data_IF_198716016590
#
_entry.id   IF_198716016590
#
_cell.length_a   1.000
_cell.length_b   1.000
_cell.length_c   1.000
_cell.angle_alpha   90.00
_cell.angle_beta   90.00
_cell.angle_gamma   90.00
#
_symmetry.space_group_name_H-M   'P 1'
#
loop_
_entity.id
_entity.type
_entity.pdbx_description
1 polymer ?
#
# COMPACT_ATOMS: atom_id res chain seq x y z
N UNK A 1 -0.80 -4.72 11.54
CA UNK A 1 -1.68 -5.53 12.31
C UNK A 1 -2.50 -6.25 11.40
N UNK A 2 -2.13 -7.94 11.30
CA UNK A 2 -2.98 -8.86 10.86
C UNK A 2 -4.07 -9.42 11.67
N UNK A 3 -5.26 -9.42 10.53
CA UNK A 3 -6.54 -9.74 10.92
C UNK A 3 -7.09 -10.83 10.42
N UNK A 4 -7.50 -12.21 10.74
CA UNK A 4 -7.43 -13.77 9.94
C UNK A 4 -9.34 -13.62 10.57
N UNK A 5 -9.69 -14.34 9.45
CA UNK A 5 -11.16 -15.19 9.80
C UNK A 5 -10.96 -16.43 10.82
N UNK A 6 -11.90 -16.74 11.21
CA UNK A 6 -11.64 -18.43 12.07
C UNK A 6 -11.48 -19.38 10.90
N UNK A 7 -11.17 -20.61 11.40
CA UNK A 7 -10.46 -21.04 10.15
C UNK A 7 -12.09 -22.16 10.05
N UNK A 8 -12.25 -22.68 8.93
CA UNK A 8 -13.53 -23.52 8.78
C UNK A 8 -13.03 -24.17 8.95
N UNK A 9 -13.53 -25.61 9.75
CA UNK A 9 -13.59 -26.80 9.55
C UNK A 9 -13.77 -27.33 8.46
N UNK A 10 -12.68 -27.53 7.49
CA UNK A 10 -12.98 -28.11 6.32
C UNK A 10 -12.64 -29.66 6.65
N UNK A 11 -13.79 -30.49 6.50
CA UNK A 11 -14.26 -31.59 6.08
C UNK A 11 -13.42 -31.97 4.38
N UNK A 12 -12.62 -32.55 4.54
CA UNK A 12 -12.04 -32.84 3.00
C UNK A 12 -12.28 -31.66 1.58
N UNK A 13 -11.13 -31.01 1.22
CA UNK A 13 -10.72 -31.04 -0.23
C UNK A 13 -9.78 -30.62 -0.35
N UNK A 14 -8.02 -30.91 -1.04
CA UNK A 14 -7.36 -30.57 -1.46
C UNK A 14 -7.85 -29.77 -3.17
N UNK A 15 -8.05 -28.15 -3.04
CA UNK A 15 -7.89 -27.55 -3.96
C UNK A 15 -6.85 -26.28 -4.68
N UNK A 16 -6.06 -26.05 -5.14
CA UNK A 16 -5.33 -25.20 -4.94
C UNK A 16 -5.57 -23.44 -4.88
N UNK A 17 -6.70 -23.24 -4.57
CA UNK A 17 -6.85 -21.61 -4.38
C UNK A 17 -6.27 -20.35 -3.47
N UNK A 18 -5.60 -19.67 -3.96
CA UNK A 18 -4.37 -19.11 -3.81
C UNK A 18 -5.41 -18.20 -2.84
N UNK A 19 -4.61 -18.14 -0.95
CA UNK A 19 -5.35 -17.66 -0.12
C UNK A 19 -5.03 -16.08 0.01
N UNK A 20 -6.72 -15.26 -0.05
CA UNK A 20 -6.44 -13.54 -0.80
C UNK A 20 -5.91 -13.06 0.80
N UNK A 21 -5.42 -12.10 0.58
CA UNK A 21 -4.76 -10.80 2.11
C UNK A 21 -5.37 -9.77 1.17
N UNK A 22 -6.38 -9.09 1.82
CA UNK A 22 -6.91 -7.83 1.54
C UNK A 22 -5.86 -6.92 2.53
N UNK A 23 -5.22 -5.58 2.02
CA UNK A 23 -4.50 -4.45 2.79
C UNK A 23 -5.00 -2.78 2.05
N UNK A 24 -4.43 -2.37 2.86
CA UNK A 24 -4.89 -0.74 2.58
C UNK A 24 -3.81 -0.06 1.73
N UNK A 25 -4.63 0.22 0.47
CA UNK A 25 -4.21 0.26 -1.28
C UNK A 25 -3.88 1.96 -1.09
N UNK A 26 -3.24 2.20 -1.82
CA UNK A 26 -2.79 1.78 -3.56
C UNK A 26 -1.84 0.51 -3.47
N UNK A 27 -1.30 0.10 -4.15
CA UNK A 27 0.00 -0.91 -4.63
C UNK A 27 1.46 0.20 -4.07
N UNK A 28 2.23 -0.63 -3.78
CA UNK A 28 3.22 0.52 -3.41
C UNK A 28 3.72 1.26 -2.34
N UNK A 29 1.97 0.87 -1.44
CA UNK A 29 2.06 1.62 -0.40
C UNK A 29 2.97 1.27 0.89
N UNK A 30 3.52 1.52 1.87
CA UNK A 30 4.08 0.93 3.27
C UNK A 30 3.03 -0.23 3.73
N UNK A 31 1.51 -0.39 3.36
CA UNK A 31 0.65 -0.82 3.47
C UNK A 31 0.65 -2.58 3.00
N UNK A 32 1.24 -2.07 1.51
CA UNK A 32 1.22 -3.02 0.37
C UNK A 32 2.91 -4.05 0.90
N UNK A 33 3.35 -2.94 1.01
CA UNK A 33 5.50 -3.40 1.23
C UNK A 33 5.01 -4.05 2.86
N UNK A 34 4.66 -3.85 4.15
CA UNK A 34 4.30 -4.67 5.00
C UNK A 34 3.43 -6.02 4.54
N UNK A 35 2.66 -5.99 3.64
CA UNK A 35 1.74 -7.65 2.91
C UNK A 35 2.24 -8.11 2.31
N UNK A 36 3.28 -7.64 1.54
CA UNK A 36 4.27 -8.67 0.18
C UNK A 36 5.51 -9.41 1.37
N UNK A 37 6.05 -8.21 2.59
CA UNK A 37 7.07 -9.15 3.18
C UNK A 37 6.16 -10.28 4.38
N UNK A 38 5.07 -10.06 4.93
CA UNK A 38 4.20 -11.42 5.64
C UNK A 38 3.75 -12.42 4.84
N UNK A 39 3.35 -11.76 3.67
CA UNK A 39 2.73 -12.53 2.85
C UNK A 39 3.43 -13.15 1.15
N UNK A 40 4.56 -13.50 1.14
CA UNK A 40 5.74 -13.56 0.04
C UNK A 40 5.31 -15.11 -0.54
N UNK A 41 5.09 -15.91 -0.34
CA UNK A 41 4.35 -17.69 -1.16
C UNK A 41 3.68 -17.09 -2.29
N UNK A 42 3.65 -17.88 -3.06
CA UNK A 42 2.49 -18.05 -4.28
C UNK A 42 1.38 -18.37 -3.75
N UNK A 43 0.99 -19.18 -3.02
CA UNK A 43 -0.25 -19.77 -2.27
C UNK A 43 -1.19 -18.12 -1.68
N UNK A 44 -0.58 -17.04 -2.14
CA UNK A 44 -1.35 -15.81 -1.19
C UNK A 44 -1.64 -14.83 -2.52
N UNK A 45 -2.79 -14.31 -2.54
CA UNK A 45 -3.51 -13.15 -3.24
C UNK A 45 -3.27 -11.67 -2.86
N UNK A 46 -2.43 -10.95 -3.27
CA UNK A 46 -2.75 -9.58 -2.45
C UNK A 46 -3.95 -8.87 -2.96
N UNK A 47 -4.92 -8.42 -2.42
CA UNK A 47 -5.97 -7.30 -3.24
C UNK A 47 -6.00 -5.91 -2.28
N UNK A 48 -5.84 -4.91 -2.91
CA UNK A 48 -5.70 -3.69 -2.32
C UNK A 48 -7.27 -3.22 -2.50
N UNK A 49 -7.44 -2.27 -1.33
CA UNK A 49 -8.58 -1.87 -1.27
C UNK A 49 -8.35 0.01 -0.42
N UNK A 50 -9.51 0.65 -0.67
CA UNK A 50 -9.43 2.15 -0.84
C UNK A 50 -9.12 2.59 0.99
N UNK A 51 -10.25 1.81 1.47
CA UNK A 51 -10.50 2.29 3.00
C UNK A 51 -10.28 0.98 4.01
N UNK A 52 -9.79 1.71 5.25
CA UNK A 52 -9.49 0.15 6.32
C UNK A 52 -11.17 -0.56 6.29
N UNK A 53 -12.27 0.24 6.32
CA UNK A 53 -13.50 -0.22 6.68
C UNK A 53 -13.70 -1.40 5.47
N UNK A 54 -13.08 -1.12 4.44
CA UNK A 54 -13.39 -2.12 3.22
C UNK A 54 -12.70 -3.23 3.28
N UNK A 55 -11.35 -3.25 4.11
CA UNK A 55 -10.12 -4.18 4.23
C UNK A 55 -10.27 -5.09 5.09
N UNK A 56 -11.24 -4.54 6.32
CA UNK A 56 -11.75 -5.72 7.46
C UNK A 56 -12.88 -6.35 6.99
N UNK A 57 -14.00 -5.49 6.31
CA UNK A 57 -15.41 -5.84 5.67
C UNK A 57 -15.30 -6.94 4.19
N UNK A 58 -13.96 -7.12 3.66
CA UNK A 58 -13.29 -8.26 2.86
C UNK A 58 -13.92 -9.43 3.56
N UNK A 59 -13.11 -9.83 4.94
CA UNK A 59 -13.44 -10.92 5.60
C UNK A 59 -14.36 -11.21 5.60
N UNK A 60 -16.07 -10.42 6.04
CA UNK A 60 -17.53 -10.52 6.11
C UNK A 60 -17.57 -11.81 4.97
N UNK A 61 -18.30 -12.94 5.47
CA UNK A 61 -19.44 -13.59 4.82
C UNK A 61 -20.68 -12.63 3.87
N UNK A 62 -21.01 -12.05 4.08
CA UNK A 62 -22.24 -10.89 3.90
C UNK A 62 -21.61 -9.87 2.92
N UNK A 63 -20.59 -9.71 2.39
CA UNK A 63 -20.45 -8.80 1.05
C UNK A 63 -21.21 -9.16 -0.16
N UNK A 64 -21.60 -8.17 -0.88
CA UNK A 64 -21.68 -8.37 -2.15
C UNK A 64 -21.17 -8.73 -3.17
N UNK A 65 -19.62 -9.18 -2.62
CA UNK A 65 -18.25 -9.58 -3.28
C UNK A 65 -17.45 -10.66 -2.90
N UNK A 66 -18.60 -11.83 -2.93
CA UNK A 66 -18.32 -12.84 -2.34
C UNK A 66 -17.03 -13.22 -3.30
N UNK A 67 -17.00 -13.22 -4.32
CA UNK A 67 -15.68 -13.07 -5.19
C UNK A 67 -14.29 -12.20 -4.79
N UNK A 68 -14.59 -11.70 -3.61
CA UNK A 68 -13.56 -10.57 -3.35
C UNK A 68 -13.10 -10.85 -1.98
N UNK A 69 -14.19 -11.80 -1.31
CA UNK A 69 -13.81 -12.31 -0.14
C UNK A 69 -12.60 -13.00 0.43
N UNK A 70 -11.42 -12.12 1.61
CA UNK A 70 -10.67 -12.13 2.01
C UNK A 70 -10.30 -13.43 3.06
N UNK A 71 -9.47 -14.16 2.87
CA UNK A 71 -9.26 -14.76 4.81
C UNK A 71 -8.39 -14.13 5.13
N UNK A 72 -7.35 -13.16 5.08
CA UNK A 72 -6.27 -12.11 5.71
C UNK A 72 -6.70 -10.98 5.55
N UNK A 73 -6.62 -9.81 6.48
CA UNK A 73 -6.83 -8.51 6.43
C UNK A 73 -5.38 -8.03 6.98
N UNK A 74 -4.66 -6.94 6.81
CA UNK A 74 -3.41 -5.79 7.09
C UNK A 74 -4.01 -4.85 6.88
N UNK A 75 -3.69 -4.08 8.22
CA UNK A 75 -4.15 -2.60 8.98
C UNK A 75 -3.68 -1.91 9.50
N UNK A 76 -3.09 -0.60 8.98
CA UNK A 76 -2.68 -0.01 10.10
C UNK A 76 -3.40 0.60 11.35
N UNK A 77 -2.83 0.49 12.92
CA UNK A 77 -3.82 0.40 13.94
C UNK A 77 -2.95 1.09 14.96
N UNK A 78 -1.51 1.54 14.36
CA UNK A 78 -1.08 2.29 15.20
C UNK A 78 0.43 3.22 14.26
N UNK A 79 0.11 4.65 14.67
CA UNK A 79 1.71 5.01 14.01
C UNK A 79 2.55 6.06 14.94
N UNK A 80 3.42 6.19 14.84
CA UNK A 80 4.45 6.48 15.26
C UNK A 80 4.69 8.17 15.72
N UNK A 81 3.54 9.11 15.11
CA UNK A 81 3.79 10.38 15.26
C UNK A 81 1.95 10.66 15.79
N UNK A 82 0.80 9.83 15.45
CA UNK A 82 -0.15 10.43 15.44
C UNK A 82 -1.09 9.12 16.39
N UNK A 83 -0.52 8.46 16.91
CA UNK A 83 -0.79 6.92 17.77
C UNK A 83 -1.78 6.59 17.04
N UNK A 84 -2.78 6.25 18.02
CA UNK A 84 -4.11 5.05 17.12
C UNK A 84 -4.43 5.54 15.85
N UNK A 85 -5.05 4.47 15.43
CA UNK A 85 -5.77 4.63 13.96
C UNK A 85 -6.73 4.55 14.46
N UNK A 86 -7.88 5.59 14.77
CA UNK A 86 -9.06 5.77 14.83
C UNK A 86 -10.19 4.73 13.88
N UNK A 87 -10.21 4.63 12.62
CA UNK A 87 -10.87 4.04 11.63
C UNK A 87 -10.59 2.27 12.08
N UNK A 88 -9.71 2.04 12.26
CA UNK A 88 -9.20 0.82 12.70
C UNK A 88 -9.78 0.58 14.04
N UNK A 89 -9.82 0.90 15.15
CA UNK A 89 -10.83 1.01 16.33
C UNK A 89 -11.73 0.91 15.90
N UNK A 90 -12.89 1.58 15.51
CA UNK A 90 -13.81 2.02 15.30
C UNK A 90 -14.43 0.49 14.82
N UNK A 91 -13.90 0.00 13.37
CA UNK A 91 -13.79 -0.78 12.48
C UNK A 91 -14.08 -1.92 13.31
N UNK A 92 -12.89 -2.47 13.92
CA UNK A 92 -12.64 -3.51 14.69
C UNK A 92 -13.47 -3.86 15.85
N UNK A 93 -14.45 -2.65 16.55
CA UNK A 93 -15.46 -2.81 17.50
C UNK A 93 -16.58 -2.88 17.03
N UNK A 94 -17.10 -3.52 15.72
CA UNK A 94 -18.14 -3.26 15.04
C UNK A 94 -18.54 -4.72 15.42
N UNK A 95 -19.76 -4.80 15.82
CA UNK A 95 -20.23 -6.62 16.39
C UNK A 95 -20.13 -7.77 15.35
N UNK A 96 -20.06 -7.75 13.94
CA UNK A 96 -20.03 -8.33 12.88
C UNK A 96 -18.71 -8.46 12.86
N UNK A 97 -17.64 -7.49 12.80
CA UNK A 97 -16.32 -7.65 12.90
C UNK A 97 -16.28 -8.82 13.89
N UNK A 98 -16.20 -8.22 14.92
CA UNK A 98 -15.80 -9.25 16.25
C UNK A 98 -16.83 -10.82 15.88
N UNK A 99 -17.54 -10.71 15.81
CA UNK A 99 -18.74 -12.48 15.78
C UNK A 99 -17.71 -13.25 14.49
N UNK A 100 -16.77 -12.52 13.43
CA UNK A 100 -16.32 -13.18 12.27
C UNK A 100 -14.67 -13.35 12.13
N UNK A 101 -14.27 -12.47 13.20
CA UNK A 101 -13.05 -12.70 13.32
C UNK A 101 -12.31 -13.25 14.51
N UNK A 102 -11.19 -14.10 14.75
CA UNK A 102 -10.85 -14.60 15.66
C UNK A 102 -9.90 -14.54 15.87
N UNK A 103 -8.62 -13.97 15.10
CA UNK A 103 -6.99 -13.87 15.48
C UNK A 103 -6.64 -12.11 15.28
N UNK A 104 -7.01 -11.32 16.13
CA UNK A 104 -6.43 -9.73 16.26
C UNK A 104 -5.45 -9.67 16.93
N UNK A 105 -4.18 -10.07 16.00
CA UNK A 105 -2.67 -10.40 17.03
C UNK A 105 -1.36 -10.99 16.62
N UNK A 106 -0.98 -10.58 15.60
CA UNK A 106 -0.24 -9.98 14.58
C UNK A 106 0.68 -9.13 14.76
N UNK A 107 0.76 -8.08 15.52
CA UNK A 107 1.67 -6.75 14.65
C UNK A 107 2.52 -6.83 14.48
N UNK A 108 2.84 -6.18 13.06
CA UNK A 108 3.86 -6.02 12.44
C UNK A 108 4.41 -4.52 13.12
N UNK A 109 5.54 -4.28 13.64
CA UNK A 109 6.06 -3.11 13.52
C UNK A 109 7.17 -3.46 12.11
N UNK A 110 6.70 -1.86 11.83
CA UNK A 110 7.44 -1.74 10.43
C UNK A 110 8.35 -0.11 10.69
N UNK A 111 9.38 -0.54 9.80
CA UNK A 111 9.98 0.82 10.52
C UNK A 111 9.67 1.72 9.12
N UNK A 112 9.10 3.25 8.99
CA UNK A 112 8.84 4.02 7.67
C UNK A 112 10.16 4.30 7.24
N UNK A 113 10.70 4.11 5.86
CA UNK A 113 11.84 5.45 5.62
C UNK A 113 11.15 5.76 3.95
N UNK A 114 11.70 7.10 4.81
CA UNK A 114 10.78 8.00 3.17
C UNK A 114 12.21 8.14 2.00
N UNK A 115 12.23 8.32 0.62
CA UNK A 115 13.05 7.93 0.06
C UNK A 115 12.77 9.41 -0.89
N UNK A 116 13.54 10.58 -0.94
CA UNK A 116 13.72 11.63 -1.98
C UNK A 116 13.67 10.75 -3.15
N UNK A 117 12.64 10.58 -4.02
CA UNK A 117 12.74 9.88 -5.66
C UNK A 117 12.92 11.28 -6.45
N UNK A 118 13.83 12.16 -7.87
CA UNK A 118 13.72 12.62 -8.29
C UNK A 118 13.64 11.97 -10.19
N UNK A 119 12.96 12.22 -10.91
CA UNK A 119 13.24 11.99 -12.61
C UNK A 119 14.39 12.36 -12.58
N UNK A 120 15.28 11.32 -13.30
CA UNK A 120 16.31 11.16 -14.35
C UNK A 120 16.16 11.62 -15.59
N UNK A 121 16.00 12.91 -16.06
CA UNK A 121 16.21 13.44 -17.24
C UNK A 121 17.14 14.01 -17.97
N UNK A 122 18.45 14.09 -17.10
CA UNK A 122 19.50 14.53 -17.41
C UNK A 122 20.69 13.82 -16.61
N UNK A 123 21.64 13.41 -17.21
CA UNK A 123 23.06 12.75 -16.73
C UNK A 123 24.24 13.18 -16.29
N UNK A 124 23.49 14.89 -16.48
CA UNK A 124 24.65 15.52 -16.02
C UNK A 124 24.70 15.87 -14.12
N UNK A 125 25.71 15.91 -13.53
CA UNK A 125 25.53 16.11 -12.05
C UNK A 125 25.74 16.92 -11.20
N UNK A 126 25.49 18.81 -11.72
CA UNK A 126 25.76 19.89 -11.42
C UNK A 126 24.11 20.76 -11.45
N UNK A 127 24.03 20.57 -9.98
CA UNK A 127 23.32 21.69 -9.36
C UNK A 127 21.66 21.57 -10.69
N UNK A 128 20.29 20.40 -9.97
CA UNK A 128 19.29 20.04 -10.32
C UNK A 128 18.64 21.05 -9.66
N UNK A 129 18.20 22.63 -9.96
CA UNK A 129 17.04 23.41 -9.19
C UNK A 129 15.63 22.30 -9.26
N UNK A 130 15.82 21.75 -8.23
CA UNK A 130 14.29 21.16 -7.75
C UNK A 130 13.56 22.56 -7.87
N UNK A 131 11.96 22.89 -8.33
CA UNK A 131 11.23 23.66 -8.47
C UNK A 131 10.13 23.29 -7.16
N UNK A 132 9.71 22.06 -6.68
CA UNK A 132 8.54 21.66 -6.33
C UNK A 132 8.82 20.23 -6.17
N UNK A 133 8.25 19.91 -4.64
CA UNK A 133 8.31 18.69 -4.05
C UNK A 133 6.92 18.16 -3.61
N UNK A 134 6.85 17.08 -4.08
CA UNK A 134 4.86 16.36 -3.91
C UNK A 134 5.18 15.31 -2.71
N UNK A 135 4.41 15.63 -1.64
CA UNK A 135 4.64 14.73 -0.44
C UNK A 135 3.67 14.47 0.32
N UNK A 136 3.12 13.60 0.56
CA UNK A 136 1.63 14.00 1.68
C UNK A 136 2.07 14.60 2.91
N UNK A 137 0.72 15.35 3.07
CA UNK A 137 0.59 16.35 4.40
C UNK A 137 1.36 16.12 5.53
N UNK A 138 1.38 14.47 5.76
CA UNK A 138 1.73 13.96 6.84
C UNK A 138 3.26 13.63 7.23
N UNK A 139 3.65 13.87 6.07
CA UNK A 139 5.31 13.76 6.07
C UNK A 139 5.86 14.93 6.74
N UNK A 140 6.87 14.75 7.57
CA UNK A 140 7.01 16.02 8.50
C UNK A 140 8.10 16.61 7.45
N UNK A 141 8.08 17.95 7.17
CA UNK A 141 8.77 18.56 6.27
C UNK A 141 10.02 18.76 6.84
N UNK A 142 10.93 19.17 7.51
CA UNK A 142 11.60 19.59 8.17
C UNK A 142 12.95 19.04 7.64
N UNK A 143 13.08 17.98 7.41
CA UNK A 143 14.24 17.58 6.14
C UNK A 143 14.00 18.36 5.17
N UNK A 144 13.52 19.06 4.56
CA UNK A 144 12.89 19.24 3.25
C UNK A 144 13.12 20.60 3.08
N UNK A 145 12.55 21.77 3.96
CA UNK A 145 13.21 23.16 4.81
C UNK A 145 14.12 23.19 5.11
N UNK A 146 14.90 22.68 5.56
CA UNK A 146 16.35 22.57 5.82
C UNK A 146 17.53 22.23 4.51
N UNK A 147 16.71 21.09 3.38
CA UNK A 147 17.64 20.54 2.65
C UNK A 147 17.47 21.71 0.97
N UNK A 148 16.23 22.33 1.29
CA UNK A 148 15.59 22.77 -0.16
C UNK A 148 15.17 23.99 0.38
N UNK A 149 15.70 25.05 0.96
CA UNK A 149 14.75 26.01 0.76
C UNK A 149 14.23 26.89 -0.27
N UNK A 150 13.00 27.25 0.16
CA UNK A 150 12.57 27.95 -0.76
C UNK A 150 11.61 26.91 -1.69
N UNK A 151 11.77 25.84 -2.12
CA UNK A 151 10.92 25.06 -3.20
C UNK A 151 9.56 24.53 -2.63
N UNK A 152 8.80 24.94 -3.74
CA UNK A 152 7.65 24.66 -3.55
C UNK A 152 6.95 23.50 -3.27
N UNK A 153 6.14 23.01 -2.01
CA UNK A 153 5.53 21.95 -1.56
C UNK A 153 4.39 21.60 -2.02
N UNK A 154 3.90 20.92 -2.95
CA UNK A 154 2.41 20.95 -2.95
C UNK A 154 2.30 18.93 -2.65
N UNK A 155 0.91 19.62 -1.49
CA UNK A 155 0.16 18.56 -1.20
C UNK A 155 -0.28 17.60 -1.97
N UNK A 156 -0.29 16.00 -2.10
CA UNK A 156 -0.56 14.67 -2.69
C UNK A 156 -0.56 13.99 -1.81
N UNK A 157 -2.31 13.66 -2.44
CA UNK A 157 -2.82 12.26 -1.43
C UNK A 157 -1.82 11.16 -2.60
N UNK A 158 -1.60 10.41 -1.23
CA UNK A 158 -0.92 8.92 -1.81
C UNK A 158 -1.50 8.18 -3.15
N UNK A 159 -2.85 8.01 -3.36
CA UNK A 159 -3.43 8.03 -4.79
C UNK A 159 -2.67 8.30 -5.77
N UNK A 160 -1.90 9.60 -5.74
CA UNK A 160 -1.59 10.36 -6.46
C UNK A 160 -0.10 9.90 -7.01
N UNK A 161 0.40 9.95 -5.47
CA UNK A 161 1.87 9.38 -5.75
C UNK A 161 2.16 8.14 -6.94
N UNK A 162 1.19 7.06 -6.36
CA UNK A 162 0.97 5.95 -7.29
C UNK A 162 1.10 6.61 -9.12
N UNK A 163 -0.30 7.33 -9.11
CA UNK A 163 -0.41 7.39 -10.65
C UNK A 163 0.83 7.93 -11.65
N UNK A 164 1.68 9.01 -10.87
CA UNK A 164 3.20 9.59 -11.18
C UNK A 164 4.08 8.77 -11.36
N UNK A 165 4.07 7.90 -10.75
CA UNK A 165 5.07 6.73 -10.44
C UNK A 165 4.70 5.84 -11.76
N UNK A 166 3.63 5.37 -11.85
CA UNK A 166 2.95 4.44 -12.90
C UNK A 166 3.28 5.43 -14.33
N UNK A 167 2.65 6.61 -14.50
CA UNK A 167 3.25 7.40 -15.98
C UNK A 167 4.44 7.54 -16.17
N UNK A 168 5.19 7.60 -15.02
CA UNK A 168 6.80 7.91 -15.39
C UNK A 168 6.91 6.65 -15.65
N UNK A 169 6.86 5.28 -15.19
CA UNK A 169 7.36 3.92 -15.64
C UNK A 169 6.98 3.69 -17.29
N UNK A 170 5.17 3.76 -17.42
CA UNK A 170 5.16 3.51 -18.79
C UNK A 170 5.95 4.73 -19.62
N UNK A 171 5.92 5.84 -19.27
CA UNK A 171 6.71 6.93 -20.56
C UNK A 171 8.29 6.34 -20.25
N UNK A 172 9.04 6.15 -19.20
CA UNK A 172 10.92 5.01 -19.87
C UNK A 172 10.33 3.68 -20.41
N UNK A 173 9.14 2.90 -20.02
CA UNK A 173 9.47 1.74 -21.25
C UNK A 173 8.94 2.21 -22.79
N UNK A 174 8.15 3.06 -22.94
CA UNK A 174 7.77 3.84 -24.28
C UNK A 174 9.09 3.98 -24.77
N UNK A 175 9.96 5.17 -24.15
CA UNK A 175 11.20 5.63 -25.01
C UNK A 175 12.21 4.20 -25.08
N UNK A 176 12.21 3.72 -23.86
CA UNK A 176 13.68 2.45 -24.43
C UNK A 176 12.26 1.05 -25.46
N UNK A 177 11.52 1.32 -25.39
CA UNK A 177 10.49 0.57 -26.38
C UNK A 177 10.84 1.48 -27.83
N UNK A 178 10.57 2.30 -28.03
CA UNK A 178 11.03 3.10 -29.43
C UNK A 178 12.87 3.40 -29.65
N UNK A 179 13.75 3.37 -28.53
CA UNK A 179 14.65 3.56 -28.74
C UNK A 179 15.34 2.80 -29.12
N UNK A 180 14.93 1.03 -28.90
CA UNK A 180 15.02 -0.62 -29.29
C UNK A 180 14.80 -0.43 -30.86
N UNK A 181 13.21 0.05 -31.14
CA UNK A 181 12.77 0.20 -32.78
C UNK A 181 13.65 0.58 -33.65
N UNK A 182 14.32 1.73 -33.36
CA UNK A 182 15.06 2.52 -33.98
C UNK A 182 16.26 2.03 -34.32
N UNK A 183 17.07 0.81 -33.33
CA UNK A 183 18.12 0.21 -33.35
C UNK A 183 17.60 -1.20 -34.81
N UNK A 184 16.63 -0.99 -35.20
CA UNK A 184 16.17 -2.33 -36.29
C UNK A 184 15.44 -1.71 -37.27
N UNK A 185 15.93 -0.23 -37.98
CA UNK A 185 15.40 0.25 -38.96
C UNK A 185 16.64 0.71 -39.72
#
# INVERSE_FOLDING_TARGET
MVVRMPARRLSGSTTDSASRVAFLGPIRTYSHQVTRKRFNGSEYTLIPYDTIREVVHALLPTTQQEHKRASWAVIPIENSYFGPVLESTQVLSEPLVKQHTRSIGLPIKFKIQHSLLAHHLNPTPTHRRFSRIYSHPQDNDQYIKTKYPGIEEIPQQLSVLLLVLITIWILTCLISIFQMLEQFI
#
